data_IF_290239684037
#
_entry.id   IF_290239684037
#
_cell.length_a   1.000
_cell.length_b   1.000
_cell.length_c   1.000
_cell.angle_alpha   90.00
_cell.angle_beta   90.00
_cell.angle_gamma   90.00
#
_symmetry.space_group_name_H-M   'P 1'
#
loop_
_entity.id
_entity.type
_entity.pdbx_description
1 polymer ?
#
# COMPACT_ATOMS: atom_id res chain seq x y z
N UNK A 1 25.45 -15.31 -53.87
CA UNK A 1 24.48 -15.01 -52.99
C UNK A 1 23.95 -13.81 -53.90
N UNK A 2 22.70 -13.85 -54.53
CA UNK A 2 21.87 -12.63 -55.27
C UNK A 2 21.45 -11.63 -54.79
N UNK A 3 22.01 -10.59 -55.06
CA UNK A 3 21.25 -9.45 -54.56
C UNK A 3 19.80 -9.28 -53.75
N UNK A 4 19.13 -9.83 -54.96
CA UNK A 4 17.58 -9.91 -54.68
C UNK A 4 17.53 -11.19 -53.27
N UNK A 5 18.44 -11.86 -53.12
CA UNK A 5 17.99 -12.78 -51.44
C UNK A 5 18.88 -12.37 -50.50
N UNK A 6 19.68 -11.08 -50.68
CA UNK A 6 19.96 -10.25 -49.54
C UNK A 6 19.43 -8.95 -48.83
N UNK A 7 18.25 -8.73 -49.85
CA UNK A 7 17.39 -7.79 -49.72
C UNK A 7 16.33 -8.48 -48.68
N UNK A 8 15.81 -9.67 -49.02
CA UNK A 8 14.67 -10.46 -48.81
C UNK A 8 14.88 -10.86 -47.00
N UNK A 9 16.53 -11.58 -47.25
CA UNK A 9 17.02 -11.76 -45.27
C UNK A 9 17.18 -10.54 -44.50
N UNK A 10 17.19 -9.08 -45.15
CA UNK A 10 17.30 -8.26 -44.02
C UNK A 10 15.83 -7.48 -43.95
N UNK A 11 14.72 -8.01 -44.40
CA UNK A 11 13.12 -7.93 -44.54
C UNK A 11 12.94 -8.61 -43.16
N UNK A 12 13.23 -9.89 -43.58
CA UNK A 12 12.87 -11.04 -42.52
C UNK A 12 13.64 -10.87 -40.93
N UNK A 13 14.79 -10.22 -41.29
CA UNK A 13 15.67 -10.27 -39.98
C UNK A 13 15.04 -8.88 -39.32
N UNK A 14 14.44 -7.98 -39.69
CA UNK A 14 13.77 -7.01 -39.33
C UNK A 14 12.55 -7.22 -38.77
N UNK A 15 11.78 -8.23 -39.13
CA UNK A 15 10.41 -8.80 -38.17
C UNK A 15 11.05 -9.46 -36.72
N UNK A 16 11.78 -10.57 -37.38
CA UNK A 16 11.93 -11.24 -36.09
C UNK A 16 12.81 -10.06 -34.65
N UNK A 17 13.55 -9.14 -35.62
CA UNK A 17 14.07 -7.99 -34.42
C UNK A 17 12.92 -7.14 -33.66
N UNK A 18 12.03 -6.49 -34.58
CA UNK A 18 10.63 -6.25 -34.61
C UNK A 18 9.89 -6.94 -33.20
N UNK A 19 9.81 -8.20 -33.36
CA UNK A 19 8.61 -9.08 -32.34
C UNK A 19 9.71 -9.39 -31.24
N UNK A 20 10.52 -9.39 -31.28
CA UNK A 20 11.76 -9.43 -30.06
C UNK A 20 11.76 -8.21 -29.23
N UNK A 21 11.43 -6.46 -29.93
CA UNK A 21 11.58 -5.37 -29.26
C UNK A 21 10.21 -5.37 -28.60
N UNK A 22 9.12 -6.18 -29.06
CA UNK A 22 7.79 -5.71 -28.83
C UNK A 22 7.66 -6.78 -27.54
N UNK A 23 8.16 -7.97 -27.44
CA UNK A 23 8.00 -9.03 -26.17
C UNK A 23 8.91 -8.64 -25.29
N UNK A 24 10.18 -7.31 -25.44
CA UNK A 24 11.22 -6.98 -24.00
C UNK A 24 10.53 -5.51 -23.87
N UNK A 25 9.74 -4.89 -24.51
CA UNK A 25 8.89 -3.69 -24.02
C UNK A 25 7.81 -4.07 -23.34
N UNK A 26 6.75 -5.58 -23.40
CA UNK A 26 5.86 -5.85 -22.77
C UNK A 26 6.30 -6.22 -21.36
N UNK A 27 7.35 -6.88 -21.40
CA UNK A 27 7.97 -7.51 -20.43
C UNK A 27 8.36 -6.11 -19.23
N UNK A 28 8.55 -5.14 -19.73
CA UNK A 28 8.90 -3.89 -19.02
C UNK A 28 8.01 -3.42 -18.51
N UNK A 29 6.35 -3.17 -19.36
CA UNK A 29 5.38 -3.03 -19.05
C UNK A 29 4.43 -3.89 -18.01
N UNK A 30 4.77 -4.94 -17.54
CA UNK A 30 4.53 -5.55 -16.80
C UNK A 30 3.85 -4.81 -15.53
N UNK A 31 2.47 -4.91 -15.47
CA UNK A 31 1.61 -4.53 -14.19
C UNK A 31 2.42 -5.01 -13.13
N UNK A 32 2.78 -4.96 -12.11
CA UNK A 32 3.46 -4.76 -10.69
C UNK A 32 1.88 -5.78 -10.34
N UNK A 33 1.36 -7.13 -10.23
CA UNK A 33 0.91 -7.41 -8.74
C UNK A 33 0.38 -6.21 -7.69
N UNK A 34 -0.75 -5.52 -8.02
CA UNK A 34 -1.25 -4.43 -7.24
C UNK A 34 -2.01 -5.64 -6.66
N UNK A 35 -2.09 -5.89 -5.53
CA UNK A 35 -3.17 -6.98 -4.64
C UNK A 35 -4.39 -6.03 -5.18
N UNK A 36 -5.34 -6.85 -5.83
CA UNK A 36 -6.76 -5.90 -6.26
C UNK A 36 -7.74 -5.05 -5.12
N UNK A 37 -7.48 -5.67 -4.07
CA UNK A 37 -7.83 -5.28 -3.10
C UNK A 37 -7.32 -4.22 -2.36
N UNK A 38 -6.06 -3.55 -3.01
CA UNK A 38 -4.97 -2.81 -2.48
C UNK A 38 -4.77 -1.20 -3.37
N UNK A 39 -5.66 -0.23 -3.22
CA UNK A 39 -5.69 1.03 -4.08
C UNK A 39 -4.56 1.88 -3.41
N UNK A 40 -3.96 2.75 -3.64
CA UNK A 40 -2.74 3.50 -3.10
C UNK A 40 -3.28 4.92 -4.57
N UNK A 41 -3.26 6.21 -3.46
CA UNK A 41 -3.05 7.51 -4.04
C UNK A 41 -2.16 7.86 -4.88
N UNK A 42 -2.59 8.78 -5.57
CA UNK A 42 -1.52 9.48 -6.44
C UNK A 42 -0.31 10.52 -5.26
N UNK A 43 -1.16 10.74 -4.63
CA UNK A 43 -1.08 12.12 -3.51
C UNK A 43 -1.09 11.29 -2.08
N UNK A 44 -0.60 11.52 -0.97
CA UNK A 44 -0.78 11.24 0.02
C UNK A 44 -2.17 12.24 0.81
N UNK A 45 -3.53 11.50 1.20
CA UNK A 45 -4.37 12.72 1.25
C UNK A 45 -4.42 13.39 2.66
N UNK A 46 -5.14 12.53 3.81
CA UNK A 46 -5.61 12.89 4.92
C UNK A 46 -4.32 12.80 6.37
N UNK A 47 -4.07 13.54 7.15
CA UNK A 47 -2.75 13.10 7.94
C UNK A 47 -3.76 12.50 9.68
N UNK A 48 -3.54 11.30 9.59
CA UNK A 48 -3.77 10.97 10.51
C UNK A 48 -3.16 11.29 12.23
N UNK A 49 -4.07 11.64 13.00
CA UNK A 49 -3.90 12.31 14.21
C UNK A 49 -3.60 11.45 15.13
N UNK A 50 -3.34 10.06 15.10
CA UNK A 50 -3.32 8.92 16.41
C UNK A 50 -1.53 9.08 16.47
N UNK A 51 -1.13 8.68 17.75
CA UNK A 51 0.21 8.82 18.28
C UNK A 51 0.54 7.06 18.53
N UNK A 52 -0.59 6.22 18.38
CA UNK A 52 0.08 4.32 18.95
C UNK A 52 -1.34 4.19 18.11
N UNK A 53 -0.77 2.54 17.36
CA UNK A 53 -1.58 1.72 16.88
C UNK A 53 -1.38 0.53 17.68
N UNK A 54 -2.43 -0.68 18.23
CA UNK A 54 -2.15 -1.80 18.48
C UNK A 54 -2.06 -2.73 17.21
N UNK A 55 -1.59 -3.66 16.77
CA UNK A 55 -1.47 -4.58 15.92
C UNK A 55 -2.53 -5.51 16.05
N UNK A 56 -3.44 -5.43 15.58
CA UNK A 56 -4.51 -6.80 15.64
C UNK A 56 -4.43 -8.11 14.96
N UNK A 57 -3.58 -8.19 13.91
CA UNK A 57 -3.61 -8.95 13.02
C UNK A 57 -2.46 -9.18 11.80
N UNK A 58 -1.65 -9.63 11.83
CA UNK A 58 -0.79 -9.58 10.68
C UNK A 58 -1.34 -10.55 8.99
N UNK A 59 -0.73 -9.87 8.00
CA UNK A 59 -1.53 -10.73 6.71
C UNK A 59 -0.20 -11.53 6.13
N UNK A 60 -1.07 -12.28 5.47
CA UNK A 60 0.13 -13.62 4.39
C UNK A 60 1.74 -12.69 3.96
N UNK A 61 1.02 -11.76 3.81
CA UNK A 61 2.41 -10.54 2.55
C UNK A 61 3.48 -9.87 4.01
N UNK A 62 2.97 -10.38 5.68
CA UNK A 62 3.56 -9.90 6.24
C UNK A 62 3.13 -7.81 6.46
N UNK A 63 1.81 -7.63 6.18
CA UNK A 63 1.25 -6.44 6.17
C UNK A 63 0.20 -6.14 7.40
N UNK A 64 -0.08 -4.83 8.39
CA UNK A 64 -0.28 -5.24 9.34
C UNK A 64 -1.65 -4.87 9.39
N UNK A 65 -2.70 -5.24 9.66
CA UNK A 65 -3.98 -4.44 10.75
C UNK A 65 -3.95 -4.18 12.00
N UNK A 66 -3.69 -2.43 11.96
CA UNK A 66 -3.56 -2.07 13.21
C UNK A 66 -4.90 -1.51 13.84
N UNK A 67 -4.90 -0.95 15.06
CA UNK A 67 -6.35 -0.10 15.80
C UNK A 67 -5.65 0.84 16.09
N UNK A 68 -6.37 1.98 16.46
CA UNK A 68 -5.68 3.39 16.78
C UNK A 68 -5.50 2.60 18.61
N UNK A 69 -4.43 3.01 19.33
CA UNK A 69 -4.25 2.55 20.63
C UNK A 69 -4.12 3.76 21.72
N UNK A 70 -4.58 5.26 21.21
CA UNK A 70 -4.65 6.62 22.04
C UNK A 70 -5.15 6.66 23.30
N UNK A 71 -4.87 6.06 24.27
CA UNK A 71 -5.31 6.26 25.70
C UNK A 71 -6.18 8.26 26.34
N UNK A 72 -5.46 8.63 25.08
CA UNK A 72 -5.62 10.33 25.21
C UNK A 72 -6.79 10.84 24.09
N UNK A 73 -6.78 9.87 23.43
CA UNK A 73 -8.47 9.65 22.51
C UNK A 73 -9.39 9.29 23.83
N UNK A 74 -9.21 8.44 24.09
CA UNK A 74 -10.03 7.24 24.69
C UNK A 74 -10.83 8.35 26.22
N UNK A 75 -9.84 9.39 26.72
CA UNK A 75 -10.55 10.47 27.63
C UNK A 75 -11.13 11.64 26.94
N UNK A 76 -11.02 11.71 25.71
CA UNK A 76 -11.47 12.98 25.09
C UNK A 76 -12.59 12.81 24.61
N UNK A 77 -12.56 11.47 23.37
CA UNK A 77 -14.40 11.14 22.83
C UNK A 77 -15.42 11.22 24.17
N UNK A 78 -15.24 10.83 25.17
CA UNK A 78 -16.13 11.31 26.37
C UNK A 78 -16.83 12.91 26.26
N UNK A 79 -16.28 13.69 25.95
CA UNK A 79 -16.29 14.83 26.16
C UNK A 79 -16.65 15.79 25.22
N UNK A 80 -16.01 15.64 23.95
CA UNK A 80 -16.18 16.42 22.58
C UNK A 80 -17.10 15.53 21.83
N UNK A 81 -18.22 15.96 21.42
CA UNK A 81 -18.95 15.71 20.10
C UNK A 81 -18.94 16.49 19.40
N UNK A 82 -17.54 16.90 18.72
CA UNK A 82 -17.42 18.01 17.70
C UNK A 82 -16.64 17.45 16.82
N UNK A 83 -17.12 17.24 15.28
CA UNK A 83 -16.71 16.90 14.19
C UNK A 83 -15.42 17.51 13.98
N UNK A 84 -13.81 17.42 14.47
CA UNK A 84 -12.75 17.53 14.21
C UNK A 84 -12.72 16.12 13.46
N UNK A 85 -11.85 16.34 12.22
CA UNK A 85 -11.60 15.11 11.60
C UNK A 85 -10.42 14.52 12.60
N UNK A 86 -10.68 14.28 13.95
CA UNK A 86 -9.69 13.07 14.81
C UNK A 86 -10.50 11.83 14.05
N UNK A 87 -9.35 10.61 14.03
CA UNK A 87 -9.42 9.24 13.82
C UNK A 87 -9.98 8.83 15.09
N UNK A 88 -11.26 8.35 14.44
CA UNK A 88 -12.25 7.74 15.94
C UNK A 88 -11.38 6.39 16.12
N UNK A 89 -11.69 6.58 17.84
CA UNK A 89 -10.92 5.27 18.37
C UNK A 89 -11.83 4.09 18.07
N UNK A 90 -10.86 2.77 17.36
CA UNK A 90 -11.51 1.88 16.82
C UNK A 90 -11.13 1.74 15.52
N UNK A 91 -11.17 3.23 14.90
CA UNK A 91 -10.06 3.27 13.53
C UNK A 91 -9.11 1.83 13.72
N UNK A 92 -9.54 0.90 12.50
CA UNK A 92 -8.69 0.46 11.62
C UNK A 92 -8.02 0.92 10.84
N UNK A 93 -6.58 0.52 10.72
CA UNK A 93 -5.54 1.24 9.60
C UNK A 93 -4.78 -0.08 9.07
N UNK A 94 -4.38 -0.11 8.08
CA UNK A 94 -3.22 -1.13 7.00
C UNK A 94 -1.69 -0.63 6.92
N UNK A 95 -1.03 -0.98 8.17
CA UNK A 95 0.73 -0.76 7.40
C UNK A 95 1.19 -1.83 6.52
N UNK A 96 1.55 -1.25 5.72
CA UNK A 96 2.24 -2.06 4.72
C UNK A 96 3.59 -2.69 4.92
N UNK A 97 3.82 -3.66 4.54
CA UNK A 97 5.30 -5.04 4.86
C UNK A 97 5.91 -3.73 3.69
N UNK A 98 6.58 -2.85 4.00
CA UNK A 98 7.58 -2.64 3.09
C UNK A 98 8.90 -3.44 3.18
N UNK A 99 9.13 -4.33 1.81
CA UNK A 99 10.51 -5.43 1.92
C UNK A 99 11.63 -4.66 1.88
N UNK A 100 11.86 -3.15 1.98
CA UNK A 100 13.32 -2.75 2.06
C UNK A 100 13.15 -1.87 3.76
N UNK A 101 12.60 -2.46 4.05
CA UNK A 101 12.30 -1.85 5.62
C UNK A 101 12.28 -3.32 6.23
N UNK A 102 13.60 -4.15 7.10
CA UNK A 102 13.12 -4.78 8.42
C UNK A 102 11.97 -5.00 9.34
N UNK A 103 10.97 -4.53 8.85
CA UNK A 103 9.70 -4.32 9.31
C UNK A 103 9.17 -5.50 9.53
N UNK A 104 9.14 -6.69 10.41
CA UNK A 104 8.48 -7.62 10.94
C UNK A 104 7.39 -7.04 11.93
N UNK A 105 5.82 -7.35 11.35
CA UNK A 105 4.56 -6.91 12.58
C UNK A 105 4.65 -8.66 13.58
N UNK A 106 4.13 -8.18 14.51
CA UNK A 106 3.06 -9.65 15.02
C UNK A 106 2.58 -8.85 15.95
N UNK A 107 1.40 -10.00 15.70
CA UNK A 107 0.21 -9.59 17.16
C UNK A 107 0.82 -9.00 18.21
N UNK A 108 -0.58 -8.09 19.00
CA UNK A 108 -0.46 -7.08 19.66
C UNK A 108 0.64 -6.04 19.73
N UNK A 109 1.39 -5.75 18.59
CA UNK A 109 2.61 -5.34 18.81
C UNK A 109 2.40 -3.36 19.02
N UNK A 110 3.00 -2.42 19.50
CA UNK A 110 2.44 -1.36 19.46
C UNK A 110 3.46 -0.72 18.67
N UNK A 111 2.97 0.09 17.49
CA UNK A 111 3.22 0.92 16.46
C UNK A 111 2.81 1.90 17.53
N UNK A 112 4.24 2.85 17.81
CA UNK A 112 4.52 4.69 18.25
C UNK A 112 4.99 5.17 16.67
N UNK A 113 4.34 6.79 16.69
CA UNK A 113 4.80 7.97 16.07
C UNK A 113 5.71 7.78 16.40
N UNK A 114 7.08 8.29 15.25
CA UNK A 114 8.26 8.27 15.87
C UNK A 114 8.35 10.07 15.74
N UNK A 115 8.90 10.76 16.58
CA UNK A 115 9.44 12.27 16.72
C UNK A 115 9.63 12.80 15.74
N UNK A 116 8.89 14.16 15.28
CA UNK A 116 8.88 14.77 13.57
C UNK A 116 8.50 14.18 12.65
N UNK A 117 7.59 12.99 12.81
CA UNK A 117 7.43 12.56 11.41
C UNK A 117 5.45 12.21 11.92
N UNK A 118 4.77 12.12 11.25
CA UNK A 118 3.44 11.96 11.17
C UNK A 118 3.01 10.95 9.97
N UNK A 119 1.78 10.42 10.31
CA UNK A 119 0.99 9.30 9.10
C UNK A 119 0.19 10.29 8.80
N UNK A 120 0.31 9.53 7.19
CA UNK A 120 -0.89 9.88 6.03
C UNK A 120 -1.33 8.81 5.84
N UNK A 121 -2.76 9.17 4.89
CA UNK A 121 -3.43 8.13 4.36
C UNK A 121 -2.73 8.05 2.63
N UNK A 122 -2.55 6.85 2.42
CA UNK A 122 -1.39 6.62 1.42
C UNK A 122 -2.82 5.77 0.20
N UNK A 123 -3.61 5.25 0.98
CA UNK A 123 -4.47 4.48 -0.15
C UNK A 123 -5.74 3.84 0.83
N UNK A 124 -6.22 2.97 -0.08
CA UNK A 124 -7.39 2.02 1.00
C UNK A 124 -7.33 0.48 0.27
N UNK A 125 -7.88 -0.28 1.87
CA UNK A 125 -7.07 -1.51 1.38
C UNK A 125 -8.88 -2.45 1.56
N UNK A 126 -8.80 -3.35 1.15
CA UNK A 126 -10.33 -4.01 1.13
C UNK A 126 -9.89 -5.61 1.61
N UNK A 127 -10.77 -6.23 2.94
CA UNK A 127 -10.74 -7.24 3.14
C UNK A 127 -11.87 -8.19 3.56
N UNK A 128 -11.92 -9.07 3.47
CA UNK A 128 -13.25 -10.03 4.13
C UNK A 128 -12.80 -10.33 5.36
N UNK A 129 -13.43 -10.18 5.89
CA UNK A 129 -13.52 -10.59 8.05
C UNK A 129 -14.20 -12.00 7.91
N UNK A 130 -13.62 -12.86 9.29
CA UNK A 130 -14.03 -14.05 9.31
C UNK A 130 -15.30 -14.07 9.25
N UNK A 131 -16.10 -13.19 9.41
CA UNK A 131 -17.82 -12.78 9.36
C UNK A 131 -18.60 -12.97 7.91
N UNK A 132 -17.49 -12.97 6.89
CA UNK A 132 -17.75 -12.68 5.13
C UNK A 132 -18.20 -11.37 5.26
N UNK A 133 -18.18 -10.22 6.34
CA UNK A 133 -18.25 -9.05 5.69
C UNK A 133 -16.97 -8.43 5.35
N UNK A 134 -17.07 -7.56 4.53
CA UNK A 134 -16.27 -6.87 3.79
C UNK A 134 -16.26 -5.41 4.20
N UNK A 135 -15.07 -5.14 4.54
CA UNK A 135 -14.19 -3.45 4.93
C UNK A 135 -13.15 -3.24 4.18
N UNK A 136 -13.15 -1.83 4.20
CA UNK A 136 -12.28 -0.64 3.65
C UNK A 136 -11.88 -0.25 4.77
N UNK A 137 -10.35 -0.34 4.68
CA UNK A 137 -9.67 0.25 5.74
C UNK A 137 -8.32 1.35 5.13
N UNK A 138 -8.22 2.34 5.51
CA UNK A 138 -7.23 3.41 4.74
C UNK A 138 -6.20 2.58 5.09
N UNK A 139 -4.96 2.86 4.54
CA UNK A 139 -3.71 2.23 4.33
C UNK A 139 -2.65 3.49 4.71
N UNK A 140 -2.11 3.58 5.14
CA UNK A 140 -1.10 4.60 5.68
C UNK A 140 0.40 4.71 5.93
N UNK A 141 1.44 5.73 5.45
CA UNK A 141 2.61 5.74 5.30
C UNK A 141 3.47 6.91 6.38
N UNK A 142 4.72 6.98 7.18
CA UNK A 142 4.74 7.41 7.90
C UNK A 142 6.23 8.80 6.93
N UNK A 143 5.32 9.78 7.40
CA UNK A 143 5.99 11.25 6.41
C UNK A 143 6.72 11.66 7.47
N UNK A 144 7.50 12.77 6.94
CA UNK A 144 8.63 13.86 7.61
C UNK A 144 7.94 15.06 7.78
N UNK A 145 8.14 15.67 8.78
CA UNK A 145 6.62 17.10 9.00
C UNK A 145 7.67 18.16 8.80
#
# INVERSE_FOLDING_TARGET
MNTRNKSILIFVAGIITGFILTILLALILQPRNTDENLQLFEKPAQEIKANSFRVMQVLPDGSALAMVNDISSMLNNSLSSTADNSVEIGTIVLFLNNNNSNTNYYDKQIITRPSGKHFRQIGIYRYITKQEMMKTVPVIALFDK
#
